data_IF_296169947192
#
_entry.id   IF_296169947192
#
_cell.length_a   1.000
_cell.length_b   1.000
_cell.length_c   1.000
_cell.angle_alpha   90.00
_cell.angle_beta   90.00
_cell.angle_gamma   90.00
#
_symmetry.space_group_name_H-M   'P 1'
#
loop_
_entity.id
_entity.type
_entity.pdbx_description
1 polymer ?
#
# COMPACT_ATOMS: atom_id res chain seq x y z
N UNK A 1 -13.36 18.24 -3.45
CA UNK A 1 -12.80 17.37 -2.71
C UNK A 1 -13.55 15.84 -3.25
N UNK A 2 -12.98 14.92 -3.61
CA UNK A 2 -13.88 13.72 -3.70
C UNK A 2 -14.00 13.32 -1.81
N UNK A 3 -15.08 12.73 -1.50
CA UNK A 3 -15.22 12.49 -0.42
C UNK A 3 -15.10 10.70 -0.41
N UNK A 4 -13.51 10.35 0.49
CA UNK A 4 -13.36 9.08 0.17
C UNK A 4 -13.50 8.64 1.41
N UNK A 5 -14.12 7.13 1.70
CA UNK A 5 -14.14 6.80 3.16
C UNK A 5 -12.76 6.26 3.51
N UNK A 6 -12.01 6.87 4.75
CA UNK A 6 -10.37 6.91 5.25
C UNK A 6 -10.21 5.80 5.98
N UNK A 7 -11.30 5.83 6.88
CA UNK A 7 -11.57 4.70 8.18
C UNK A 7 -11.61 3.54 8.02
N UNK A 8 -11.37 2.89 6.67
CA UNK A 8 -11.18 1.36 6.24
C UNK A 8 -9.65 0.50 5.62
N UNK A 9 -9.80 -0.24 5.96
CA UNK A 9 -8.55 -1.28 5.38
C UNK A 9 -9.07 -1.31 3.93
N UNK A 10 -8.16 -0.58 2.65
CA UNK A 10 -7.69 -1.13 1.57
C UNK A 10 -5.98 -2.23 1.29
N UNK A 11 -7.08 -2.65 0.01
CA UNK A 11 -5.38 -3.74 -0.74
C UNK A 11 -4.59 -2.33 -1.63
N UNK A 12 -3.49 -2.58 -0.63
CA UNK A 12 -2.53 -1.17 -1.43
C UNK A 12 -1.82 -1.87 -2.57
N UNK A 13 -1.26 -3.13 -2.23
CA UNK A 13 0.09 -3.88 -3.13
C UNK A 13 -0.38 -5.68 -2.72
N UNK A 14 0.15 -6.50 -4.16
CA UNK A 14 -0.13 -7.90 -3.49
C UNK A 14 1.42 -7.99 -2.85
N UNK A 15 1.43 -8.78 -1.34
CA UNK A 15 2.86 -9.21 -0.86
C UNK A 15 4.10 -9.43 -1.77
N UNK A 16 3.89 -9.66 -2.88
CA UNK A 16 4.77 -10.39 -4.01
C UNK A 16 5.45 -9.25 -4.83
N UNK A 17 4.69 -7.89 -4.79
CA UNK A 17 5.05 -6.75 -5.18
C UNK A 17 6.35 -6.07 -4.29
N UNK A 18 6.39 -6.07 -2.99
CA UNK A 18 7.06 -5.75 -2.16
C UNK A 18 8.74 -6.45 -1.90
N UNK A 19 9.17 -6.46 -3.31
CA UNK A 19 10.78 -6.90 -3.07
C UNK A 19 11.95 -6.13 -2.86
N UNK A 20 12.50 -5.89 -3.80
CA UNK A 20 14.05 -4.94 -3.18
C UNK A 20 13.77 -3.55 -3.44
N UNK A 21 12.89 -2.92 -4.01
CA UNK A 21 12.49 -1.81 -4.20
C UNK A 21 11.11 -1.28 -4.01
N UNK A 22 11.43 -0.17 -3.31
CA UNK A 22 10.31 0.65 -2.89
C UNK A 22 9.37 0.76 -4.06
N UNK A 23 8.08 0.51 -3.89
CA UNK A 23 7.11 0.96 -4.89
C UNK A 23 6.07 2.17 -4.50
N UNK A 24 5.81 2.99 -5.57
CA UNK A 24 4.97 4.04 -5.27
C UNK A 24 3.63 4.01 -6.10
N UNK A 25 2.22 4.70 -5.20
CA UNK A 25 1.15 4.13 -5.36
C UNK A 25 0.27 5.55 -5.03
N UNK A 26 -0.88 5.95 -6.03
CA UNK A 26 -1.61 6.65 -5.20
C UNK A 26 -2.94 5.83 -5.19
N UNK A 27 -3.46 6.30 -3.63
CA UNK A 27 -4.28 5.77 -2.49
C UNK A 27 -5.02 7.05 -1.95
N UNK A 28 -6.51 6.84 -2.25
CA UNK A 28 -7.37 8.30 -2.28
C UNK A 28 -6.80 9.49 -2.11
N UNK A 29 -6.38 9.66 -3.43
CA UNK A 29 -5.29 10.83 -3.68
C UNK A 29 -4.19 11.25 -3.34
N UNK A 30 -3.61 10.33 -2.05
CA UNK A 30 -2.03 10.86 -1.57
C UNK A 30 -1.21 9.53 -2.34
N UNK A 31 -0.06 10.38 -2.58
CA UNK A 31 1.31 9.42 -2.97
C UNK A 31 1.65 8.33 -1.87
N UNK A 32 1.30 7.51 -1.86
CA UNK A 32 2.35 6.42 -0.97
C UNK A 32 3.54 6.08 -1.59
N UNK A 33 4.72 5.48 -0.65
CA UNK A 33 5.72 4.70 -0.99
C UNK A 33 5.40 3.53 0.03
N UNK A 34 5.29 2.30 -1.00
CA UNK A 34 5.37 1.05 0.00
C UNK A 34 7.12 0.42 -0.17
N UNK A 35 7.37 -0.48 1.25
CA UNK A 35 8.53 -1.03 0.77
C UNK A 35 9.03 -2.77 2.34
N UNK A 36 9.52 -3.25 1.71
CA UNK A 36 9.51 -4.00 2.37
C UNK A 36 11.54 -4.29 2.98
N UNK A 37 11.18 -4.18 4.05
CA UNK A 37 13.09 -3.85 4.95
C UNK A 37 13.62 -5.52 4.77
N UNK A 38 14.50 -5.78 5.19
CA UNK A 38 15.56 -7.04 5.11
C UNK A 38 14.96 -8.14 6.04
N UNK A 39 14.82 -7.76 7.11
CA UNK A 39 13.90 -8.71 8.03
C UNK A 39 12.50 -8.79 7.54
N UNK A 40 11.81 -8.67 6.58
CA UNK A 40 10.60 -8.50 6.29
C UNK A 40 9.60 -7.62 6.57
N UNK A 41 9.94 -6.52 7.76
CA UNK A 41 8.74 -5.65 8.21
C UNK A 41 8.63 -4.85 6.86
N UNK A 42 7.36 -4.35 6.92
CA UNK A 42 6.57 -3.74 5.85
C UNK A 42 6.67 -2.17 6.21
N UNK A 43 6.66 -1.10 5.53
CA UNK A 43 6.28 0.17 5.49
C UNK A 43 5.65 0.84 4.93
N UNK A 44 4.59 1.29 5.02
CA UNK A 44 3.88 2.75 4.00
C UNK A 44 4.31 4.24 4.89
N UNK A 45 4.82 5.08 3.91
CA UNK A 45 4.88 6.92 4.22
C UNK A 45 4.32 7.53 3.16
N UNK A 46 4.02 8.82 3.47
CA UNK A 46 4.10 9.35 2.31
C UNK A 46 5.68 9.78 1.76
N UNK A 47 5.01 9.89 0.31
CA UNK A 47 5.61 9.52 -0.76
C UNK A 47 6.68 10.65 -1.02
N UNK A 48 6.91 11.51 -0.27
CA UNK A 48 7.49 13.23 -0.12
C UNK A 48 8.69 12.85 0.96
N UNK A 49 9.98 13.01 0.60
CA UNK A 49 10.76 13.64 1.37
C UNK A 49 10.79 14.93 2.27
N UNK A 50 10.55 14.77 3.71
CA UNK A 50 10.51 15.87 4.59
C UNK A 50 11.85 17.01 4.65
N UNK A 51 12.75 16.32 3.61
CA UNK A 51 13.85 17.79 3.06
C UNK A 51 13.49 18.66 1.61
N UNK A 52 12.79 17.94 1.11
CA UNK A 52 12.49 18.73 -0.52
C UNK A 52 11.83 17.97 -1.27
N UNK A 53 10.54 17.28 -0.56
CA UNK A 53 9.78 16.41 -1.27
C UNK A 53 9.76 15.88 -2.34
N UNK A 54 11.07 14.94 -2.56
CA UNK A 54 11.33 14.21 -3.63
C UNK A 54 10.69 13.18 -2.84
N UNK A 55 10.04 12.11 -4.20
CA UNK A 55 9.47 10.99 -4.17
C UNK A 55 10.51 10.10 -3.06
N UNK A 56 10.51 9.42 -2.25
CA UNK A 56 10.94 8.60 -1.52
C UNK A 56 10.95 6.94 -2.28
N UNK A 57 9.91 7.11 -3.27
CA UNK A 57 9.73 6.07 -4.28
C UNK A 57 10.89 5.95 -4.91
N UNK A 58 11.65 7.07 -5.13
CA UNK A 58 12.96 7.21 -5.75
C UNK A 58 14.01 6.61 -5.52
N UNK A 59 14.29 6.65 -3.97
CA UNK A 59 14.97 5.59 -3.21
C UNK A 59 15.74 4.51 -3.18
N UNK A 60 16.04 4.00 -2.23
CA UNK A 60 16.79 2.56 -2.11
C UNK A 60 15.99 1.90 -0.21
N UNK A 61 16.19 0.78 -0.05
CA UNK A 61 15.85 0.15 0.77
C UNK A 61 17.40 0.05 1.25
N UNK A 62 17.48 0.19 2.91
CA UNK A 62 18.58 0.51 3.20
C UNK A 62 18.49 -0.08 4.89
N UNK A 63 18.33 -1.80 4.88
CA UNK A 63 18.52 -3.02 5.93
C UNK A 63 16.82 -2.54 6.11
N UNK A 64 16.20 -2.42 7.39
CA UNK A 64 14.74 -1.78 7.74
C UNK A 64 13.92 -0.77 7.24
N UNK A 65 15.04 0.76 6.13
CA UNK A 65 14.83 1.69 6.48
C UNK A 65 14.80 1.89 4.85
N UNK A 66 14.18 3.08 4.65
CA UNK A 66 14.21 3.79 3.17
C UNK A 66 15.06 5.37 3.57
N UNK A 67 15.70 4.75 2.26
CA UNK A 67 17.14 5.82 1.76
C UNK A 67 16.12 6.57 0.43
N UNK A 68 16.06 8.08 0.77
CA UNK A 68 15.69 9.00 -0.21
C UNK A 68 17.00 9.19 -1.29
N UNK A 69 16.73 8.77 -2.22
CA UNK A 69 17.74 8.92 -3.46
C UNK A 69 18.02 10.41 -4.15
N UNK A 70 17.77 11.26 -3.22
CA UNK A 70 18.12 12.65 -3.51
C UNK A 70 19.48 13.32 -2.43
N UNK A 71 19.49 13.09 -1.15
CA UNK A 71 20.23 13.17 -0.25
C UNK A 71 20.45 12.73 0.76
N UNK A 72 20.12 10.69 0.57
CA UNK A 72 20.45 9.95 1.32
C UNK A 72 19.73 10.26 2.61
N UNK A 73 18.50 11.00 2.94
CA UNK A 73 17.66 11.06 4.34
C UNK A 73 17.48 9.36 4.33
N UNK A 74 17.40 8.78 5.91
CA UNK A 74 16.89 7.75 5.75
C UNK A 74 15.79 8.11 6.52
N UNK A 75 14.88 7.03 6.59
CA UNK A 75 13.49 7.11 7.51
C UNK A 75 13.23 5.36 7.77
N UNK A 76 12.94 5.19 8.83
CA UNK A 76 12.48 3.73 9.59
C UNK A 76 10.48 4.12 9.05
N UNK A 77 10.14 2.39 9.83
CA UNK A 77 8.78 2.34 8.73
C UNK A 77 7.47 3.61 9.46
N UNK A 78 7.79 3.64 11.09
CA UNK A 78 7.07 4.82 11.58
C UNK A 78 7.37 5.90 10.79
N UNK A 79 8.24 6.13 10.36
CA UNK A 79 8.32 7.32 9.32
C UNK A 79 9.68 8.29 10.14
N UNK A 80 10.26 8.10 10.40
CA UNK A 80 11.01 8.68 11.85
C UNK A 80 12.10 9.18 10.70
N UNK A 81 12.89 10.27 10.70
CA UNK A 81 13.93 10.43 9.93
C UNK A 81 15.09 9.57 11.04
N UNK A 82 16.33 8.85 11.04
CA UNK A 82 16.92 7.82 11.56
C UNK A 82 18.20 8.23 11.37
N UNK A 83 18.48 8.90 10.22
CA UNK A 83 19.94 9.49 9.15
C UNK A 83 20.35 10.40 8.49
N UNK A 84 20.32 11.53 8.79
CA UNK A 84 20.84 12.53 7.82
C UNK A 84 22.25 12.20 7.83
N UNK A 85 22.67 12.04 6.64
CA UNK A 85 24.74 11.70 5.49
C UNK A 85 25.15 13.57 6.70
N UNK A 86 26.26 13.81 7.17
CA UNK A 86 27.21 14.49 7.67
C UNK A 86 26.28 15.51 8.85
N UNK A 87 25.36 15.28 9.21
CA UNK A 87 24.80 15.61 10.68
C UNK A 87 24.51 14.94 11.79
N UNK A 88 24.34 15.17 12.73
CA UNK A 88 23.55 14.71 13.60
C UNK A 88 21.90 14.29 13.39
N UNK A 89 21.53 13.73 13.42
CA UNK A 89 20.04 13.08 13.30
C UNK A 89 19.24 13.81 14.38
N UNK A 90 18.30 15.26 14.02
CA UNK A 90 17.35 15.37 14.92
C UNK A 90 16.26 14.95 15.07
N UNK A 91 15.49 14.39 16.34
CA UNK A 91 14.74 13.89 17.21
C UNK A 91 13.26 13.92 16.47
N UNK A 92 12.94 15.14 15.70
CA UNK A 92 11.63 15.48 15.28
C UNK A 92 11.14 15.13 14.02
N UNK A 93 12.47 15.01 13.11
CA UNK A 93 11.96 14.96 11.69
C UNK A 93 11.04 14.12 11.52
N UNK A 94 9.71 13.83 10.74
CA UNK A 94 8.72 12.70 10.48
C UNK A 94 8.47 13.08 9.29
N UNK A 95 8.47 11.83 8.32
CA UNK A 95 7.28 11.65 7.44
C UNK A 95 5.86 11.24 7.30
N UNK A 96 4.96 11.04 7.17
CA UNK A 96 3.80 10.33 8.05
C UNK A 96 3.48 8.98 7.02
N UNK A 97 3.73 8.22 8.43
CA UNK A 97 3.53 6.74 7.87
C UNK A 97 1.82 6.25 8.18
N UNK A 98 1.66 5.01 7.65
CA UNK A 98 0.09 4.41 7.41
C UNK A 98 0.37 3.14 8.24
N UNK A 99 -0.62 3.07 8.92
CA UNK A 99 -1.02 1.39 9.33
C UNK A 99 -0.61 0.01 8.10
N UNK A 100 -0.08 -0.53 8.57
CA UNK A 100 0.06 -1.76 7.56
C UNK A 100 -0.45 -3.05 8.62
N UNK A 101 -1.43 -3.60 7.22
CA UNK A 101 -1.27 -5.47 7.92
C UNK A 101 -1.18 -6.32 6.64
N UNK A 102 0.13 -7.39 6.41
CA UNK A 102 0.07 -8.13 5.36
C UNK A 102 -0.46 -9.55 5.71
N UNK A 103 -1.68 -10.10 4.70
CA UNK A 103 -2.16 -11.34 5.15
C UNK A 103 -3.08 -11.71 3.83
N UNK A 104 -2.92 -12.94 3.82
CA UNK A 104 -3.45 -13.25 2.50
C UNK A 104 -3.15 -13.75 1.38
N UNK A 105 -1.69 -12.80 1.27
CA UNK A 105 -0.89 -12.18 -0.29
C UNK A 105 -1.29 -10.76 -0.57
N UNK A 106 -1.57 -10.04 0.33
CA UNK A 106 -2.28 -8.51 -0.14
C UNK A 106 -1.50 -7.67 1.46
N UNK A 107 -1.10 -6.99 1.55
CA UNK A 107 -1.27 -5.24 1.59
C UNK A 107 -2.09 -4.66 2.26
N UNK A 108 -2.53 -4.61 3.11
CA UNK A 108 -3.69 -3.71 3.66
C UNK A 108 -3.13 -2.58 3.77
N UNK A 109 -3.87 -0.89 3.76
CA UNK A 109 -3.52 0.12 3.94
C UNK A 109 -4.61 0.60 4.80
N UNK A 110 -4.33 1.42 5.95
CA UNK A 110 -5.34 2.20 6.45
C UNK A 110 -4.66 3.45 6.55
N UNK A 111 -5.90 4.41 5.80
CA UNK A 111 -5.77 5.61 5.26
C UNK A 111 -6.01 6.98 6.49
N UNK A 112 -7.41 6.50 7.22
CA UNK A 112 -7.36 7.38 8.20
C UNK A 112 -7.09 7.40 9.57
N UNK A 113 -7.78 7.74 10.34
CA UNK A 113 -6.89 7.76 11.88
C UNK A 113 -6.41 6.73 11.97
N UNK A 114 -4.81 6.60 12.59
CA UNK A 114 -4.30 5.35 13.21
C UNK A 114 -5.03 4.65 14.35
N UNK A 115 -5.55 5.28 15.26
CA UNK A 115 -6.15 5.26 16.50
C UNK A 115 -7.64 4.55 16.02
N UNK A 116 -7.56 4.21 15.27
CA UNK A 116 -9.21 3.51 14.40
C UNK A 116 -8.80 2.31 13.84
N UNK A 117 -7.79 2.00 13.34
CA UNK A 117 -7.21 0.95 12.44
C UNK A 117 -6.94 -0.60 13.78
N UNK A 118 -8.42 -0.84 13.02
CA UNK A 118 -8.57 -2.36 13.89
C UNK A 118 -8.53 -3.74 12.88
N UNK A 119 -7.43 -4.22 13.19
CA UNK A 119 -7.10 -5.78 12.50
C UNK A 119 -8.31 -6.45 12.28
N UNK A 120 -9.07 -6.34 13.09
CA UNK A 120 -10.78 -7.07 13.22
C UNK A 120 -11.41 -6.84 12.42
N UNK A 121 -11.37 -5.69 11.62
CA UNK A 121 -12.12 -5.13 10.81
C UNK A 121 -11.77 -5.33 9.03
N UNK A 122 -10.92 -6.05 9.41
CA UNK A 122 -9.86 -7.00 7.81
C UNK A 122 -11.46 -7.83 7.25
N UNK A 123 -11.97 -7.50 6.21
CA UNK A 123 -12.52 -8.48 6.10
C UNK A 123 -11.79 -9.69 5.64
N UNK A 124 -12.40 -10.98 5.79
CA UNK A 124 -11.89 -12.41 5.79
C UNK A 124 -11.97 -13.05 4.94
N UNK A 125 -10.88 -13.59 4.13
CA UNK A 125 -10.31 -14.19 3.16
C UNK A 125 -9.15 -15.16 3.78
N UNK A 126 -9.43 -16.20 4.98
CA UNK A 126 -9.28 -17.10 5.47
C UNK A 126 -8.58 -18.24 3.93
N UNK A 127 -9.38 -18.83 3.77
CA UNK A 127 -9.48 -19.73 2.38
C UNK A 127 -8.03 -19.14 1.78
N UNK A 128 -7.67 -18.23 1.49
CA UNK A 128 -6.58 -18.09 0.84
C UNK A 128 -5.33 -18.09 1.10
N UNK A 129 -5.29 -18.26 2.95
CA UNK A 129 -4.25 -18.89 3.60
C UNK A 129 -3.86 -20.35 4.00
N UNK A 130 -5.11 -21.29 3.50
CA UNK A 130 -5.37 -22.93 3.40
C UNK A 130 -4.39 -23.44 2.62
N UNK A 131 -3.58 -24.40 2.67
CA UNK A 131 -2.95 -24.93 2.17
C UNK A 131 -3.70 -25.87 0.55
N UNK A 132 -4.65 -26.42 0.66
CA UNK A 132 -5.65 -26.68 0.14
C UNK A 132 -6.11 -25.92 -1.27
N UNK A 133 -5.90 -24.72 -1.01
CA UNK A 133 -6.51 -23.85 -2.17
C UNK A 133 -4.78 -22.49 -2.60
N UNK A 134 -4.82 -22.82 -4.18
CA UNK A 134 -3.97 -21.42 -4.67
C UNK A 134 -4.73 -20.39 -5.12
N UNK A 135 -4.62 -19.40 -4.75
CA UNK A 135 -4.82 -18.44 -5.56
C UNK A 135 -4.32 -18.04 -6.57
N UNK A 136 -5.22 -17.28 -7.00
CA UNK A 136 -4.21 -16.71 -8.72
C UNK A 136 -4.87 -14.93 -8.77
N UNK A 137 -4.35 -14.36 -9.43
CA UNK A 137 -4.92 -12.72 -9.73
C UNK A 137 -3.91 -11.99 -9.93
N UNK A 138 -4.16 -10.95 -10.56
CA UNK A 138 -3.96 -9.75 -10.90
C UNK A 138 -4.03 -8.32 -10.59
N UNK A 139 -3.07 -7.24 -11.12
CA UNK A 139 -4.06 -5.87 -11.12
C UNK A 139 -3.88 -5.11 -12.03
N UNK A 140 -5.50 -5.00 -12.24
CA UNK A 140 -5.69 -3.92 -13.22
C UNK A 140 -6.31 -2.76 -12.97
N UNK A 141 -5.60 -1.62 -13.87
CA UNK A 141 -5.54 -0.53 -13.33
C UNK A 141 -7.27 -0.14 -14.88
N UNK A 142 -8.47 0.46 -13.89
CA UNK A 142 -9.23 0.81 -14.38
C UNK A 142 -9.32 2.35 -14.41
N UNK A 143 -9.65 2.88 -14.99
CA UNK A 143 -10.28 4.44 -15.53
C UNK A 143 -11.64 5.11 -15.28
N UNK A 144 -12.10 4.53 -14.22
CA UNK A 144 -13.47 4.76 -13.66
C UNK A 144 -13.63 5.09 -12.07
N UNK A 145 -14.62 5.67 -11.96
CA UNK A 145 -14.78 5.95 -10.04
C UNK A 145 -15.08 4.57 -9.85
N UNK A 146 -14.39 4.25 -8.51
CA UNK A 146 -14.33 2.80 -7.78
C UNK A 146 -16.31 2.41 -7.85
N UNK A 147 -17.06 2.94 -7.27
CA UNK A 147 -18.62 3.07 -7.51
C UNK A 147 -18.84 2.35 -8.76
N UNK A 148 -18.60 2.68 -9.70
CA UNK A 148 -19.08 1.66 -11.00
C UNK A 148 -18.04 0.25 -10.91
N UNK A 149 -17.43 0.09 -10.39
CA UNK A 149 -16.62 -1.27 -10.39
C UNK A 149 -17.34 -2.00 -9.07
N UNK A 150 -17.76 -1.45 -8.01
CA UNK A 150 -18.66 -2.14 -7.25
C UNK A 150 -19.53 -2.34 -7.70
N UNK A 151 -20.82 -1.36 -8.62
CA UNK A 151 -21.72 -1.54 -9.41
C UNK A 151 -21.85 -3.19 -10.49
N UNK A 152 -20.67 -3.23 -10.87
CA UNK A 152 -20.30 -4.02 -12.08
C UNK A 152 -20.08 -5.39 -11.16
N UNK A 153 -19.70 -5.64 -10.31
CA UNK A 153 -19.36 -6.57 -9.36
C UNK A 153 -20.31 -7.39 -8.91
N UNK A 154 -21.97 -6.63 -8.15
CA UNK A 154 -23.14 -6.76 -7.73
C UNK A 154 -23.73 -6.99 -8.70
N UNK A 155 -23.96 -6.52 -10.05
CA UNK A 155 -25.10 -7.17 -10.84
C UNK A 155 -24.34 -8.28 -12.06
N UNK A 156 -24.97 -8.96 -12.04
CA UNK A 156 -24.96 -10.75 -12.41
C UNK A 156 -25.39 -10.75 -14.12
N UNK A 157 -26.47 -9.80 -14.18
CA UNK A 157 -27.21 -9.76 -15.50
C UNK A 157 -26.37 -9.26 -16.51
N UNK A 158 -25.33 -8.59 -16.45
CA UNK A 158 -24.26 -8.35 -17.46
C UNK A 158 -23.24 -9.67 -17.86
N UNK A 159 -23.50 -10.31 -17.11
CA UNK A 159 -22.57 -11.93 -16.87
C UNK A 159 -22.83 -12.38 -18.71
N UNK A 160 -23.96 -12.78 -19.19
CA UNK A 160 -24.23 -13.05 -20.46
C UNK A 160 -23.89 -12.85 -21.49
N UNK A 161 -23.87 -10.85 -21.12
CA UNK A 161 -23.69 -10.20 -22.70
C UNK A 161 -21.75 -9.70 -22.30
N UNK A 162 -21.60 -9.62 -21.40
CA UNK A 162 -19.82 -9.06 -21.52
C UNK A 162 -19.54 -10.54 -21.55
N UNK A 163 -18.92 -11.63 -20.86
CA UNK A 163 -18.56 -12.42 -20.22
C UNK A 163 -18.87 -13.50 -21.20
N UNK A 164 -19.34 -13.72 -22.54
CA UNK A 164 -19.55 -14.38 -23.46
C UNK A 164 -18.72 -15.70 -23.76
N UNK A 165 -17.68 -15.41 -23.72
CA UNK A 165 -16.39 -15.86 -23.80
C UNK A 165 -15.40 -17.08 -22.52
N UNK A 166 -16.24 -16.17 -21.56
CA UNK A 166 -15.11 -16.03 -19.97
C UNK A 166 -16.12 -17.02 -18.77
N UNK A 167 -17.34 -16.71 -18.83
CA UNK A 167 -18.43 -16.72 -17.67
C UNK A 167 -19.60 -17.80 -18.02
N UNK A 168 -19.65 -16.95 -19.31
CA UNK A 168 -21.36 -17.33 -19.27
C UNK A 168 -21.03 -18.48 -20.88
N UNK A 169 -20.84 -19.56 -20.54
CA UNK A 169 -21.07 -20.78 -21.52
C UNK A 169 -22.39 -21.42 -21.94
#
# INVERSE_FOLDING_TARGET
MSKFLNNYWYVAANSEELKDKPIARIILGNPIVLFRGKSGIIGALDDRCAHRLTPLSLGRIDGDRLECGYHGWTYDCAGKCVRLPGLETPQKITVKSFPLVEKWGWVFIWMGDPDKADNNTLPDFHVMGEDKWVGDGGMLRVEAHCDLIRDNLLDLTHAKYTHKQTLAT
#
